data_IF_236250106778
#
_entry.id   IF_236250106778
#
_cell.length_a   1.000
_cell.length_b   1.000
_cell.length_c   1.000
_cell.angle_alpha   90.00
_cell.angle_beta   90.00
_cell.angle_gamma   90.00
#
_symmetry.space_group_name_H-M   'P 1'
#
loop_
_entity.id
_entity.type
_entity.pdbx_description
1 polymer ?
#
# COMPACT_ATOMS: atom_id res chain seq x y z
N UNK A 1 -0.63 17.64 27.92
CA UNK A 1 -1.62 19.12 27.30
C UNK A 1 -2.80 19.19 27.83
N UNK A 2 -2.70 20.76 28.67
CA UNK A 2 -3.40 21.25 29.53
C UNK A 2 -5.07 21.24 28.68
N UNK A 3 -6.25 21.33 29.39
CA UNK A 3 -7.73 22.18 28.90
C UNK A 3 -7.46 23.61 28.57
N UNK A 4 -6.76 24.67 28.97
CA UNK A 4 -6.33 25.70 29.07
C UNK A 4 -5.56 26.18 27.35
N UNK A 5 -4.69 25.43 27.20
CA UNK A 5 -3.48 25.46 25.76
C UNK A 5 -4.75 24.74 24.81
N UNK A 6 -5.45 23.91 25.00
CA UNK A 6 -6.28 22.96 24.06
C UNK A 6 -7.47 24.24 23.64
N UNK A 7 -7.84 24.92 24.44
CA UNK A 7 -9.30 26.23 24.56
C UNK A 7 -8.37 27.44 24.01
N UNK A 8 -7.47 27.50 24.21
CA UNK A 8 -6.74 28.88 23.37
C UNK A 8 -6.17 28.54 21.71
N UNK A 9 -5.74 27.32 21.55
CA UNK A 9 -5.01 26.88 20.08
C UNK A 9 -6.62 26.83 19.41
N UNK A 10 -7.66 26.06 20.34
CA UNK A 10 -8.92 26.11 19.03
C UNK A 10 -10.05 27.40 19.02
N UNK A 11 -9.21 28.50 19.62
CA UNK A 11 -10.21 29.71 20.10
C UNK A 11 -11.54 29.27 20.51
N UNK A 12 -11.77 28.21 22.13
CA UNK A 12 -12.79 27.90 22.49
C UNK A 12 -12.81 28.36 24.18
N UNK A 13 -13.49 28.60 24.66
CA UNK A 13 -13.32 28.28 26.13
C UNK A 13 -13.25 26.78 27.09
N UNK A 14 -12.83 26.78 27.83
CA UNK A 14 -12.54 25.55 28.79
C UNK A 14 -13.81 25.12 29.17
N UNK A 15 -15.05 26.14 29.33
CA UNK A 15 -16.08 25.00 29.66
C UNK A 15 -16.82 24.52 28.37
N UNK A 16 -16.50 25.22 27.45
CA UNK A 16 -16.75 24.66 26.18
C UNK A 16 -16.09 22.96 26.29
N UNK A 17 -14.91 23.09 26.04
CA UNK A 17 -14.48 21.76 25.92
C UNK A 17 -15.34 20.86 26.94
N UNK A 18 -15.29 21.28 28.01
CA UNK A 18 -16.04 20.42 29.20
C UNK A 18 -17.94 20.07 29.00
N UNK A 19 -18.42 20.83 28.26
CA UNK A 19 -19.30 20.81 27.40
C UNK A 19 -19.27 19.77 26.88
N UNK A 20 -18.31 19.79 25.70
CA UNK A 20 -18.25 19.04 24.47
C UNK A 20 -17.59 17.19 24.96
N UNK A 21 -16.69 17.39 26.05
CA UNK A 21 -16.56 15.63 26.63
C UNK A 21 -17.54 15.50 27.27
N UNK A 22 -18.61 16.07 28.29
CA UNK A 22 -19.86 15.51 29.11
C UNK A 22 -20.97 14.84 27.82
N UNK A 23 -20.63 15.79 26.80
CA UNK A 23 -22.44 15.37 25.34
C UNK A 23 -21.34 13.76 25.03
N UNK A 24 -20.04 13.61 25.24
CA UNK A 24 -19.10 12.31 24.02
C UNK A 24 -19.35 11.54 25.49
N UNK A 25 -19.97 11.39 26.17
CA UNK A 25 -20.28 10.11 27.43
C UNK A 25 -19.56 10.15 28.77
N UNK A 26 -18.39 11.36 28.72
CA UNK A 26 -17.03 11.42 29.52
C UNK A 26 -17.30 12.70 30.71
N UNK A 27 -16.97 12.48 31.82
CA UNK A 27 -17.25 13.20 33.16
C UNK A 27 -16.27 14.84 32.78
N UNK A 28 -15.30 14.49 32.15
CA UNK A 28 -14.60 15.79 31.87
C UNK A 28 -13.12 15.58 31.09
N UNK A 29 -12.37 16.48 30.61
CA UNK A 29 -11.79 16.76 29.50
C UNK A 29 -10.82 15.73 30.42
N UNK A 30 -10.13 15.55 31.29
CA UNK A 30 -9.09 14.52 32.15
C UNK A 30 -9.72 13.42 32.15
N UNK A 31 -10.71 12.69 31.74
CA UNK A 31 -11.23 11.45 31.25
C UNK A 31 -11.06 10.80 29.80
N UNK A 32 -11.53 11.92 29.08
CA UNK A 32 -11.24 12.21 27.63
C UNK A 32 -10.10 11.82 27.02
N UNK A 33 -9.07 12.51 27.74
CA UNK A 33 -7.93 12.80 27.70
C UNK A 33 -7.23 11.77 27.75
N UNK A 34 -7.29 10.81 28.92
CA UNK A 34 -6.72 9.70 29.41
C UNK A 34 -6.95 8.48 28.35
N UNK A 35 -8.90 8.76 27.77
CA UNK A 35 -9.08 7.91 27.40
C UNK A 35 -8.40 7.70 25.83
N UNK A 36 -8.15 8.69 24.86
CA UNK A 36 -7.52 9.26 23.21
C UNK A 36 -6.23 8.99 23.66
N UNK A 37 -5.17 9.02 24.73
CA UNK A 37 -4.15 8.91 24.88
C UNK A 37 -3.52 7.04 25.25
N UNK A 38 -4.51 6.78 26.21
CA UNK A 38 -4.17 5.01 25.59
C UNK A 38 -4.83 4.66 24.59
N UNK A 39 -5.99 4.95 23.43
CA UNK A 39 -5.91 4.51 22.89
C UNK A 39 -4.76 4.77 21.45
N UNK A 40 -4.19 6.04 21.65
CA UNK A 40 -3.16 6.47 20.90
C UNK A 40 -1.87 5.17 21.60
N UNK A 41 -1.38 5.20 22.06
CA UNK A 41 -0.73 4.38 22.84
C UNK A 41 -0.83 2.73 22.19
N UNK A 42 -1.99 2.41 22.61
CA UNK A 42 -2.26 1.02 21.32
C UNK A 42 -2.46 0.78 20.64
N UNK A 43 -2.46 2.34 19.50
CA UNK A 43 -2.45 1.92 18.27
C UNK A 43 -0.88 1.81 17.68
N UNK A 44 -0.06 2.92 18.77
CA UNK A 44 1.32 3.11 18.80
C UNK A 44 2.21 1.48 18.74
N UNK A 45 1.87 1.10 19.80
CA UNK A 45 2.43 -0.18 20.24
C UNK A 45 1.90 -1.19 19.24
N UNK A 46 0.73 -1.52 18.60
CA UNK A 46 -0.02 -2.45 17.60
C UNK A 46 0.97 -2.14 16.38
N UNK A 47 0.99 -0.71 15.99
CA UNK A 47 1.47 -1.07 14.80
C UNK A 47 3.08 -0.97 14.72
N UNK A 48 3.53 -0.55 15.81
CA UNK A 48 5.33 -0.96 16.14
C UNK A 48 5.66 -2.62 15.83
N UNK A 49 4.75 -2.81 16.52
CA UNK A 49 4.53 -4.94 16.54
C UNK A 49 4.34 -5.76 15.63
N UNK A 50 3.23 -4.70 14.12
CA UNK A 50 3.04 -5.04 13.47
C UNK A 50 3.79 -4.39 12.17
N UNK A 51 4.39 -3.67 12.15
CA UNK A 51 5.92 -3.04 11.48
C UNK A 51 7.09 -4.05 11.42
N UNK A 52 7.16 -4.18 13.14
CA UNK A 52 8.41 -5.53 13.47
C UNK A 52 8.18 -6.35 12.88
N UNK A 53 6.64 -7.04 13.26
CA UNK A 53 6.45 -8.71 12.88
C UNK A 53 6.38 -8.30 11.07
N UNK A 54 5.80 -7.58 10.38
CA UNK A 54 6.01 -7.28 8.59
C UNK A 54 7.66 -7.37 8.29
N UNK A 55 8.58 -6.35 9.06
CA UNK A 55 10.15 -6.50 8.96
C UNK A 55 10.82 -7.58 8.90
N UNK A 56 10.08 -8.74 9.75
CA UNK A 56 10.67 -9.62 9.90
C UNK A 56 10.43 -11.31 9.39
N UNK A 57 9.29 -11.15 8.70
CA UNK A 57 9.10 -11.74 7.85
C UNK A 57 9.69 -11.79 6.69
N UNK A 58 10.18 -10.58 5.77
CA UNK A 58 10.87 -10.56 4.51
C UNK A 58 12.35 -9.79 4.93
N UNK A 59 13.02 -10.60 3.75
CA UNK A 59 14.41 -10.79 3.77
C UNK A 59 15.04 -9.49 3.73
N UNK A 60 15.91 -8.69 4.35
CA UNK A 60 16.26 -7.07 3.32
C UNK A 60 16.84 -6.98 2.25
N UNK A 61 17.23 -8.07 1.38
CA UNK A 61 17.52 -8.67 0.36
C UNK A 61 16.08 -8.01 -0.49
N UNK A 62 14.87 -8.48 -0.16
CA UNK A 62 13.72 -8.32 -0.93
C UNK A 62 13.29 -7.33 -0.75
N UNK A 63 13.33 -6.71 0.68
CA UNK A 63 12.95 -5.44 0.87
C UNK A 63 14.17 -3.95 -0.14
N UNK A 64 14.98 -4.11 0.35
CA UNK A 64 16.61 -3.50 -0.75
C UNK A 64 16.11 -3.67 -2.08
N UNK A 65 15.56 -5.11 -2.48
CA UNK A 65 15.41 -4.96 -4.21
C UNK A 65 14.20 -4.36 -4.55
N UNK A 66 13.20 -3.99 -3.45
CA UNK A 66 11.94 -3.60 -3.99
C UNK A 66 12.39 -2.34 -4.27
N UNK A 67 13.19 -1.49 -2.85
CA UNK A 67 13.44 -0.43 -2.68
C UNK A 67 13.99 0.39 -4.14
N UNK A 68 15.08 -0.46 -4.15
CA UNK A 68 15.99 -0.32 -5.67
C UNK A 68 15.35 -0.22 -6.62
N UNK A 69 13.94 -1.17 -7.22
CA UNK A 69 13.45 -1.04 -8.22
C UNK A 69 12.40 0.26 -8.31
N UNK A 70 11.86 0.99 -6.76
CA UNK A 70 11.40 1.70 -7.26
C UNK A 70 11.99 3.42 -7.50
N UNK A 71 13.03 3.39 -6.92
CA UNK A 71 13.78 4.24 -7.00
C UNK A 71 14.02 4.49 -8.26
N UNK A 72 14.88 3.09 -9.22
CA UNK A 72 15.00 3.14 -10.42
C UNK A 72 13.74 3.49 -11.59
N UNK A 73 12.60 3.26 -10.89
CA UNK A 73 11.43 3.30 -11.84
C UNK A 73 10.90 4.75 -11.50
N UNK A 74 11.52 5.74 -10.76
CA UNK A 74 10.86 7.04 -9.91
C UNK A 74 10.13 7.89 -11.29
N UNK A 75 10.17 7.54 -12.44
CA UNK A 75 9.97 8.98 -13.09
C UNK A 75 9.46 7.90 -14.17
N UNK A 76 9.40 6.45 -14.39
CA UNK A 76 8.17 5.82 -15.05
C UNK A 76 7.03 5.99 -14.44
N UNK A 77 6.29 5.03 -15.58
CA UNK A 77 5.04 5.04 -15.24
C UNK A 77 4.53 3.33 -14.43
N UNK A 78 3.88 3.67 -13.50
CA UNK A 78 3.49 2.22 -12.59
C UNK A 78 2.11 1.94 -12.95
N UNK A 79 1.72 0.69 -12.89
CA UNK A 79 0.55 -0.11 -13.12
C UNK A 79 0.22 -1.11 -12.23
N UNK A 80 -0.91 -1.28 -11.74
CA UNK A 80 -1.26 -2.14 -11.11
C UNK A 80 -2.60 -3.04 -11.87
N UNK A 81 -2.33 -4.26 -11.51
CA UNK A 81 -3.52 -5.03 -12.06
C UNK A 81 -4.05 -6.10 -10.57
N UNK A 82 -5.30 -6.84 -10.72
CA UNK A 82 -5.98 -7.51 -10.18
C UNK A 82 -7.29 -7.74 -9.75
N UNK A 83 -7.38 -9.30 -9.76
CA UNK A 83 -9.24 -9.25 -10.03
C UNK A 83 -9.93 -9.74 -8.55
N UNK A 84 -11.33 -9.30 -8.71
CA UNK A 84 -12.14 -9.30 -7.30
C UNK A 84 -11.00 -8.41 -6.00
N UNK A 85 -11.16 -9.45 -4.69
CA UNK A 85 -11.06 -8.95 -3.54
C UNK A 85 -9.06 -7.94 -3.95
N UNK A 86 -8.57 -8.76 -5.06
CA UNK A 86 -7.13 -8.46 -4.82
C UNK A 86 -6.83 -7.55 -5.42
N UNK A 87 -7.83 -6.74 -6.59
CA UNK A 87 -8.36 -5.29 -7.45
C UNK A 87 -8.02 -4.14 -6.22
N UNK A 88 -8.68 -4.07 -5.11
CA UNK A 88 -8.45 -3.48 -3.57
C UNK A 88 -7.40 -2.99 -3.22
N UNK A 89 -6.59 -4.37 -3.10
CA UNK A 89 -5.38 -4.17 -2.79
C UNK A 89 -4.35 -3.64 -3.71
N UNK A 90 -5.02 -4.07 -4.60
CA UNK A 90 -3.63 -3.12 -6.08
C UNK A 90 -4.48 -1.93 -6.06
N UNK A 91 -5.55 -1.54 -6.06
CA UNK A 91 -6.02 0.08 -5.35
C UNK A 91 -5.37 1.09 -4.66
N UNK A 92 -5.62 0.05 -2.93
CA UNK A 92 -4.40 0.45 -2.26
C UNK A 92 -3.02 0.72 -2.16
N UNK A 93 -2.18 -0.04 -2.76
CA UNK A 93 -1.09 0.00 -3.31
C UNK A 93 -0.74 1.17 -4.21
N UNK A 94 -1.68 1.66 -5.29
CA UNK A 94 -1.87 2.50 -6.63
C UNK A 94 -1.45 4.14 -5.59
N UNK A 95 -3.03 3.87 -4.67
CA UNK A 95 -2.72 5.34 -3.95
C UNK A 95 -1.62 5.23 -2.96
N UNK A 96 -0.95 4.69 -2.22
CA UNK A 96 0.26 4.53 -1.30
C UNK A 96 1.38 5.47 -2.43
N UNK A 97 1.36 4.61 -3.23
CA UNK A 97 2.56 4.94 -4.28
C UNK A 97 2.53 6.35 -5.13
N UNK A 98 1.32 6.58 -5.20
CA UNK A 98 0.79 8.26 -5.37
C UNK A 98 0.78 9.22 -4.72
N UNK A 99 1.04 8.75 -3.35
CA UNK A 99 1.38 9.47 -2.34
C UNK A 99 2.55 10.36 -2.00
N UNK A 100 3.23 8.96 -2.42
CA UNK A 100 5.11 8.84 -2.43
C UNK A 100 5.64 9.64 -3.93
N UNK A 101 4.51 10.12 -4.45
CA UNK A 101 4.52 10.87 -5.80
C UNK A 101 4.91 10.16 -6.80
N UNK A 102 4.63 8.94 -6.71
CA UNK A 102 5.31 8.01 -8.42
C UNK A 102 3.91 8.20 -9.18
N UNK A 103 3.89 7.91 -10.27
CA UNK A 103 2.92 8.12 -11.50
C UNK A 103 2.02 6.42 -11.60
N UNK A 104 0.95 6.24 -11.15
CA UNK A 104 0.48 4.90 -10.65
C UNK A 104 -0.93 4.75 -11.82
N UNK A 105 -1.22 4.06 -12.49
CA UNK A 105 -2.51 3.47 -13.25
C UNK A 105 -2.91 2.46 -12.22
N UNK A 106 -4.22 2.67 -12.08
CA UNK A 106 -4.95 1.58 -11.08
C UNK A 106 -5.36 0.43 -11.84
N UNK A 107 -5.26 -0.65 -11.52
CA UNK A 107 -6.42 -1.45 -12.09
C UNK A 107 -6.80 -1.55 -13.81
N UNK A 108 -5.21 -1.56 -14.13
CA UNK A 108 -4.97 -1.12 -15.79
C UNK A 108 -5.39 -2.85 -15.89
N UNK A 109 -6.40 -3.35 -17.36
CA UNK A 109 -6.39 -4.41 -17.80
C UNK A 109 -5.71 -4.21 -19.18
N UNK A 110 -5.04 -5.53 -20.09
CA UNK A 110 -4.30 -5.49 -20.87
C UNK A 110 -4.37 -4.44 -22.14
N UNK A 111 -6.01 -3.96 -22.24
CA UNK A 111 -6.81 -3.08 -23.39
C UNK A 111 -6.55 -1.65 -23.05
N UNK A 112 -6.20 -1.71 -21.93
CA UNK A 112 -5.81 -0.12 -20.93
C UNK A 112 -4.70 0.26 -21.28
N UNK A 113 -3.84 -0.84 -20.78
CA UNK A 113 -2.38 -0.84 -20.89
C UNK A 113 -1.80 -0.57 -22.30
N UNK A 114 -2.62 -1.31 -23.19
CA UNK A 114 -2.17 -0.72 -24.66
C UNK A 114 -2.31 0.57 -24.89
N UNK A 115 -3.10 1.53 -24.49
CA UNK A 115 -3.56 3.07 -24.43
C UNK A 115 -2.48 4.02 -23.56
N UNK A 116 -1.57 3.07 -22.67
CA UNK A 116 -0.32 3.93 -22.04
C UNK A 116 1.15 3.42 -22.42
N UNK A 117 0.98 2.66 -23.32
CA UNK A 117 2.05 1.93 -24.28
C UNK A 117 2.31 2.73 -25.32
N UNK A 118 2.92 4.22 -25.32
CA UNK A 118 3.25 4.59 -26.65
C UNK A 118 4.38 4.35 -27.35
N UNK A 119 4.51 4.07 -28.47
CA UNK A 119 5.76 3.41 -29.37
C UNK A 119 6.74 4.04 -28.90
N UNK A 120 6.40 5.39 -28.24
CA UNK A 120 7.98 5.98 -27.74
C UNK A 120 9.06 5.81 -26.56
N UNK A 121 8.09 5.46 -25.71
CA UNK A 121 8.23 4.31 -24.49
C UNK A 121 8.95 3.23 -24.87
N UNK A 122 9.76 2.72 -26.10
CA UNK A 122 9.71 1.48 -26.33
C UNK A 122 10.91 1.74 -27.12
N UNK A 123 11.71 2.91 -27.30
CA UNK A 123 12.43 3.24 -28.30
C UNK A 123 13.63 4.38 -27.27
N UNK A 124 13.38 3.95 -26.23
CA UNK A 124 14.37 5.33 -25.51
C UNK A 124 15.18 3.80 -24.25
N UNK A 125 16.31 3.46 -25.21
CA UNK A 125 16.88 2.53 -24.42
C UNK A 125 17.81 2.93 -22.85
N UNK A 126 17.59 4.21 -22.62
CA UNK A 126 17.33 4.58 -21.89
C UNK A 126 16.55 4.80 -20.17
N UNK A 127 15.45 4.98 -20.89
CA UNK A 127 14.29 5.42 -20.08
C UNK A 127 14.00 4.55 -18.89
N UNK A 128 13.75 5.11 -17.68
CA UNK A 128 13.50 3.95 -16.50
C UNK A 128 12.64 3.09 -16.74
N UNK A 129 12.18 1.43 -16.50
CA UNK A 129 11.59 0.75 -16.82
C UNK A 129 10.47 0.95 -15.94
N UNK A 130 9.04 0.95 -17.02
CA UNK A 130 7.42 0.82 -16.29
C UNK A 130 7.58 -0.57 -15.25
N UNK A 131 6.70 -0.10 -14.15
CA UNK A 131 6.58 -1.36 -13.62
C UNK A 131 5.14 -2.13 -13.36
N UNK A 132 4.93 -2.93 -13.18
CA UNK A 132 3.61 -3.39 -13.19
C UNK A 132 3.37 -4.49 -11.50
N UNK A 133 2.55 -4.25 -10.97
CA UNK A 133 2.10 -4.56 -9.46
C UNK A 133 0.93 -5.46 -10.01
N UNK A 134 1.23 -6.92 -10.03
CA UNK A 134 0.25 -7.96 -10.30
C UNK A 134 0.10 -8.66 -8.51
N UNK A 135 -1.91 -8.37 -8.48
CA UNK A 135 -1.94 -8.59 -7.33
C UNK A 135 -2.84 -10.09 -7.54
N UNK A 136 -2.68 -10.93 -6.66
CA UNK A 136 -3.26 -12.38 -7.07
C UNK A 136 -2.98 -13.39 -5.85
N UNK A 137 -3.96 -13.92 -5.20
CA UNK A 137 -3.99 -14.59 -3.94
C UNK A 137 -3.34 -16.34 -4.07
N UNK A 138 -3.78 -16.79 -5.89
CA UNK A 138 -3.55 -17.70 -6.13
C UNK A 138 -2.39 -17.65 -6.82
N UNK A 139 -2.15 -16.88 -7.80
CA UNK A 139 -1.14 -16.74 -8.95
C UNK A 139 -1.62 -17.28 -9.56
N UNK A 140 -2.76 -17.54 -9.69
CA UNK A 140 -3.49 -18.16 -11.29
C UNK A 140 -4.60 -17.91 -12.15
N UNK A 141 -5.15 -16.77 -11.41
CA UNK A 141 -5.93 -16.08 -11.54
C UNK A 141 -5.63 -15.43 -13.12
N UNK A 142 -6.24 -16.10 -14.39
CA UNK A 142 -6.28 -15.79 -16.05
C UNK A 142 -5.76 -14.68 -16.31
N UNK A 143 -7.03 -13.64 -16.02
CA UNK A 143 -7.30 -12.08 -16.27
C UNK A 143 -5.69 -11.40 -16.06
N UNK A 144 -5.63 -11.84 -14.71
CA UNK A 144 -4.00 -11.14 -14.11
C UNK A 144 -2.67 -11.64 -14.74
N UNK A 145 -2.92 -12.70 -15.16
CA UNK A 145 -2.24 -13.56 -15.52
C UNK A 145 -1.68 -13.11 -17.28
N UNK A 146 -3.03 -13.06 -17.89
CA UNK A 146 -2.93 -11.92 -19.48
C UNK A 146 -2.08 -10.33 -19.42
N UNK A 147 -2.23 -9.98 -18.35
CA UNK A 147 -1.79 -8.11 -18.40
C UNK A 147 -0.65 -8.55 -18.06
N UNK A 148 -0.03 -9.88 -17.15
CA UNK A 148 1.15 -9.74 -16.59
C UNK A 148 2.23 -9.98 -18.30
N UNK A 149 1.29 -10.57 -18.74
CA UNK A 149 2.29 -11.29 -20.21
C UNK A 149 2.30 -10.31 -20.94
N UNK A 150 1.47 -9.37 -21.30
CA UNK A 150 1.24 -8.12 -22.17
C UNK A 150 2.36 -7.38 -21.45
N UNK A 151 2.42 -7.05 -19.78
CA UNK A 151 3.39 -6.20 -19.73
C UNK A 151 4.96 -6.26 -19.97
N UNK A 152 5.02 -7.92 -19.26
CA UNK A 152 6.34 -8.50 -20.22
C UNK A 152 7.04 -8.11 -21.23
N UNK A 153 6.18 -8.67 -22.52
CA UNK A 153 6.22 -8.28 -23.54
C UNK A 153 6.56 -6.57 -24.15
N UNK A 154 6.18 -5.84 -23.17
CA UNK A 154 6.17 -3.67 -23.70
C UNK A 154 7.64 -3.65 -22.46
N UNK A 155 8.35 -4.69 -21.87
CA UNK A 155 9.96 -4.15 -21.21
C UNK A 155 9.33 -4.18 -19.97
N UNK A 156 8.15 -3.90 -19.54
CA UNK A 156 7.47 -3.88 -17.66
C UNK A 156 8.50 -4.49 -16.75
N UNK A 157 8.81 -4.24 -15.99
CA UNK A 157 9.19 -5.62 -14.55
C UNK A 157 8.21 -5.35 -13.69
N UNK A 158 7.72 -6.58 -13.16
CA UNK A 158 6.68 -6.79 -12.56
C UNK A 158 7.18 -7.40 -11.20
N UNK A 159 6.14 -6.82 -10.70
CA UNK A 159 6.30 -7.04 -8.64
C UNK A 159 5.45 -8.04 -8.68
N UNK A 160 4.76 -9.17 -7.75
CA UNK A 160 3.90 -9.77 -7.94
C UNK A 160 3.26 -10.09 -5.93
N UNK A 161 1.99 -9.63 -5.92
CA UNK A 161 2.01 -9.61 -4.29
C UNK A 161 1.16 -10.81 -4.14
N UNK A 162 1.14 -12.11 -4.12
CA UNK A 162 0.85 -13.91 -4.03
C UNK A 162 1.05 -14.39 -2.64
N UNK A 163 -0.14 -15.34 -2.48
CA UNK A 163 -0.08 -16.70 -1.43
C UNK A 163 1.15 -17.87 -1.36
N UNK A 164 1.40 -18.07 -3.14
CA UNK A 164 2.28 -18.81 -3.71
C UNK A 164 3.44 -18.61 -4.17
N UNK A 165 4.41 -18.22 -3.54
CA UNK A 165 5.99 -18.40 -4.12
C UNK A 165 5.84 -19.48 -5.79
N UNK A 166 5.01 -20.57 -5.66
CA UNK A 166 5.64 -21.58 -6.80
C UNK A 166 4.13 -21.65 -8.25
N UNK A 167 3.72 -20.52 -8.31
CA UNK A 167 2.86 -20.22 -8.54
C UNK A 167 2.74 -19.72 -10.50
N UNK A 168 2.16 -19.84 -11.19
CA UNK A 168 2.05 -19.31 -12.72
C UNK A 168 2.71 -17.64 -12.35
N UNK A 169 1.94 -17.17 -11.97
CA UNK A 169 2.24 -15.29 -11.91
C UNK A 169 3.53 -15.24 -11.15
N UNK A 170 4.11 -16.04 -10.09
CA UNK A 170 5.58 -15.99 -9.40
C UNK A 170 6.46 -16.04 -10.39
N UNK A 171 6.67 -17.13 -11.24
CA UNK A 171 7.02 -17.61 -12.13
C UNK A 171 7.42 -16.33 -13.27
N UNK A 172 6.84 -15.21 -13.71
CA UNK A 172 6.48 -14.13 -14.42
C UNK A 172 7.24 -12.99 -13.54
N UNK A 173 7.33 -13.09 -12.28
CA UNK A 173 7.77 -12.27 -11.72
C UNK A 173 9.10 -11.49 -11.48
N UNK A 174 9.82 -10.39 -11.83
CA UNK A 174 11.19 -10.02 -11.49
C UNK A 174 11.09 -10.00 -9.78
N UNK A 175 9.96 -9.65 -9.22
CA UNK A 175 10.40 -9.88 -7.69
C UNK A 175 8.76 -10.33 -7.31
N UNK A 176 9.12 -11.28 -6.30
CA UNK A 176 7.90 -11.89 -5.75
C UNK A 176 7.62 -11.60 -4.54
N UNK A 177 6.86 -11.15 -3.70
CA UNK A 177 6.07 -10.81 -2.40
C UNK A 177 4.97 -11.72 -1.98
N UNK A 178 5.39 -12.66 -0.85
CA UNK A 178 4.86 -13.60 -0.37
C UNK A 178 3.99 -13.18 0.67
N UNK A 179 2.62 -13.11 0.27
CA UNK A 179 1.86 -12.71 1.65
C UNK A 179 1.20 -13.97 2.30
N UNK A 180 2.09 -13.79 3.44
CA UNK A 180 1.41 -14.72 4.37
C UNK A 180 0.37 -14.60 5.04
N UNK A 181 -1.23 -15.05 4.68
CA UNK A 181 -2.40 -14.61 5.41
C UNK A 181 -2.70 -15.82 6.97
N UNK A 182 -1.78 -16.52 7.09
CA UNK A 182 -1.82 -17.60 7.74
C UNK A 182 -2.34 -17.37 9.68
N UNK A 183 -1.50 -15.96 9.99
CA UNK A 183 -1.84 -15.23 11.29
C UNK A 183 -3.32 -14.26 11.64
N UNK A 184 -3.80 -13.97 10.53
CA UNK A 184 -4.79 -13.12 10.48
C UNK A 184 -6.33 -13.84 11.53
N UNK A 185 -6.09 -14.79 12.51
CA UNK A 185 -7.49 -14.99 13.19
C UNK A 185 -8.16 -14.11 13.26
N UNK A 186 -9.16 -13.44 12.92
CA UNK A 186 -10.20 -12.57 13.76
C UNK A 186 -10.76 -13.34 14.89
N UNK A 187 -9.92 -12.82 15.77
CA UNK A 187 -10.74 -12.75 17.21
C UNK A 187 -11.66 -12.00 17.64
#
# INVERSE_FOLDING_TARGET
VGIKQIASENFLSAASIVKMCKRLGFDGYSELYYYLSRQMDRRGERSAENLKTLVDNYSDELVNGFCALLDASRQAKMFTTGEGFSSIVGEYIAQRLSICGFMVYNNVHFYDHMLFCSAHDLTDEEAAPSVMFAVSQSGETEPVLNDVHHARRNGHKIVTFTKRADSALARLADLVIVVDGSKQTLA
#
